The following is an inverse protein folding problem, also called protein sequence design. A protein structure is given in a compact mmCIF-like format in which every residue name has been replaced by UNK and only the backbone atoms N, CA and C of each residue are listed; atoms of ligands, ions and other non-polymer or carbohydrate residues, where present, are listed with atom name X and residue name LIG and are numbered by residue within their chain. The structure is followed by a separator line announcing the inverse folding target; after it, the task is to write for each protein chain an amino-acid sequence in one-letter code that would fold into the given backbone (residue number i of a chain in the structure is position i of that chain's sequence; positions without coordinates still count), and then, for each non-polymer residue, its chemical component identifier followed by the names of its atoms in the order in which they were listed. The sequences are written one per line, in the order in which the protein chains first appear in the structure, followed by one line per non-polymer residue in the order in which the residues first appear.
data_IF_058375371510
#
_entry.id   IF_058375371510
#
_cell.length_a   1.000
_cell.length_b   1.000
_cell.length_c   1.000
_cell.angle_alpha   90.00
_cell.angle_beta   90.00
_cell.angle_gamma   90.00
#
_symmetry.space_group_name_H-M   'P 1'
#
loop_
_entity.id
_entity.type
_entity.pdbx_description
1 polymer ?
#
# COMPACT_ATOMS: atom_id res chain seq x y z
N UNK A 1 -55.63 -23.98 54.37
CA UNK A 1 -56.68 -23.70 53.13
C UNK A 1 -55.40 -23.44 51.82
N UNK A 2 -54.70 -24.21 51.44
CA UNK A 2 -54.70 -24.45 49.64
C UNK A 2 -53.61 -22.98 48.64
N UNK A 3 -52.12 -23.37 48.70
CA UNK A 3 -51.58 -22.88 47.58
C UNK A 3 -51.89 -23.22 46.25
N UNK A 4 -52.16 -22.70 45.08
CA UNK A 4 -51.99 -22.90 43.64
C UNK A 4 -50.56 -22.01 43.35
N UNK A 5 -49.76 -22.55 42.85
CA UNK A 5 -49.38 -23.11 41.49
C UNK A 5 -48.95 -22.40 40.41
N UNK A 6 -48.67 -22.73 39.13
CA UNK A 6 -47.67 -21.92 38.60
C UNK A 6 -48.14 -21.73 37.07
N UNK A 7 -47.75 -20.63 36.34
CA UNK A 7 -48.18 -20.97 34.62
C UNK A 7 -46.86 -20.37 34.05
N UNK A 8 -45.96 -21.23 33.84
CA UNK A 8 -44.57 -21.53 32.87
C UNK A 8 -45.14 -20.86 31.30
N UNK A 9 -45.12 -19.70 31.18
CA UNK A 9 -45.29 -19.30 29.81
C UNK A 9 -44.43 -20.12 28.32
N UNK A 10 -44.84 -20.78 27.36
CA UNK A 10 -44.29 -21.44 27.08
C UNK A 10 -43.48 -20.18 25.36
N UNK A 11 -41.95 -20.26 25.45
CA UNK A 11 -41.45 -19.36 24.17
C UNK A 11 -41.51 -20.35 22.79
N UNK A 12 -41.62 -19.69 21.69
CA UNK A 12 -41.58 -20.31 20.86
C UNK A 12 -40.36 -20.43 19.96
N UNK A 13 -39.48 -21.48 19.73
CA UNK A 13 -38.71 -21.77 18.96
C UNK A 13 -38.53 -21.25 17.25
N UNK A 14 -37.85 -20.49 17.43
CA UNK A 14 -37.73 -19.57 15.82
C UNK A 14 -36.39 -20.75 14.92
N UNK A 15 -37.54 -21.47 13.89
CA UNK A 15 -36.35 -22.00 13.07
C UNK A 15 -35.47 -21.30 12.24
N UNK A 16 -34.49 -21.17 12.47
CA UNK A 16 -33.28 -20.88 11.66
C UNK A 16 -33.12 -21.65 10.18
N UNK A 17 -33.69 -20.55 9.08
CA UNK A 17 -33.44 -20.87 8.13
C UNK A 17 -32.06 -20.54 7.12
N UNK A 18 -31.40 -21.80 6.88
CA UNK A 18 -29.60 -21.82 6.37
C UNK A 18 -30.21 -21.70 5.15
N UNK A 19 -29.44 -20.56 4.84
CA UNK A 19 -29.31 -19.77 3.46
C UNK A 19 -27.63 -20.84 3.06
N UNK A 20 -27.91 -21.58 2.17
CA UNK A 20 -26.37 -22.00 1.74
C UNK A 20 -25.82 -20.95 0.66
N UNK A 21 -24.93 -20.16 1.34
CA UNK A 21 -23.60 -19.25 0.78
C UNK A 21 -23.18 -20.00 -0.33
N UNK A 22 -23.46 -20.31 -1.70
CA UNK A 22 -22.20 -21.26 -3.00
C UNK A 22 -21.15 -19.88 -2.54
N UNK A 23 -19.87 -20.63 -2.56
CA UNK A 23 -18.63 -20.05 -2.78
C UNK A 23 -18.15 -19.45 -3.88
N UNK A 24 -17.69 -18.94 -4.48
CA UNK A 24 -17.13 -18.40 -5.63
C UNK A 24 -16.27 -19.42 -5.61
N UNK A 25 -15.97 -20.28 -7.01
CA UNK A 25 -15.10 -21.07 -7.62
C UNK A 25 -13.34 -20.08 -7.73
N UNK A 26 -12.48 -20.09 -6.98
CA UNK A 26 -11.68 -19.11 -6.41
C UNK A 26 -10.85 -19.55 -8.31
N UNK A 27 -10.70 -18.39 -8.74
CA UNK A 27 -9.50 -18.28 -9.83
C UNK A 27 -7.96 -18.63 -9.42
N UNK A 28 -7.73 -19.40 -10.13
CA UNK A 28 -6.07 -20.19 -9.72
C UNK A 28 -5.04 -18.83 -10.29
N UNK A 29 -4.90 -18.59 -9.58
CA UNK A 29 -3.76 -17.17 -9.16
C UNK A 29 -2.54 -18.44 -9.21
N UNK A 30 -1.81 -17.67 -10.40
CA UNK A 30 -0.25 -18.65 -11.16
C UNK A 30 0.57 -17.80 -9.96
N UNK A 31 0.87 -18.67 -8.44
CA UNK A 31 1.98 -18.32 -7.89
C UNK A 31 3.53 -18.44 -8.83
N UNK A 32 3.76 -17.13 -9.03
CA UNK A 32 5.04 -16.33 -9.35
C UNK A 32 6.01 -16.99 -7.94
N UNK A 33 6.82 -17.18 -8.76
CA UNK A 33 8.10 -17.35 -7.28
C UNK A 33 9.22 -16.32 -7.13
N UNK A 34 8.52 -15.28 -6.76
CA UNK A 34 9.73 -14.79 -6.40
C UNK A 34 10.99 -15.23 -5.33
N UNK A 35 12.47 -15.04 -6.15
CA UNK A 35 13.63 -15.56 -5.74
C UNK A 35 14.65 -14.31 -4.57
N UNK A 36 14.80 -14.05 -3.62
CA UNK A 36 15.40 -13.13 -2.75
C UNK A 36 16.84 -13.88 -2.89
N UNK A 37 17.72 -13.08 -3.96
CA UNK A 37 19.05 -13.89 -4.08
C UNK A 37 20.11 -12.90 -3.60
N UNK A 38 21.14 -13.59 -3.09
CA UNK A 38 22.20 -12.27 -2.59
C UNK A 38 22.60 -11.47 -3.76
N UNK A 39 22.91 -9.61 -3.46
CA UNK A 39 23.08 -8.84 -3.99
C UNK A 39 24.50 -9.13 -4.78
N UNK A 40 25.16 -9.56 -4.22
CA UNK A 40 26.56 -9.60 -4.62
C UNK A 40 27.11 -10.96 -5.27
N UNK A 41 26.32 -11.87 -5.56
CA UNK A 41 25.88 -13.08 -6.46
C UNK A 41 25.62 -12.44 -7.48
N UNK A 42 24.35 -11.81 -7.83
CA UNK A 42 23.31 -10.87 -8.87
C UNK A 42 24.93 -10.15 -9.70
N UNK A 43 25.24 -9.60 -9.08
CA UNK A 43 26.25 -8.37 -9.84
C UNK A 43 27.07 -8.49 -10.19
N UNK A 44 27.70 -9.92 -9.69
CA UNK A 44 29.12 -10.79 -10.59
C UNK A 44 28.55 -11.46 -11.96
N UNK A 45 27.41 -12.16 -11.43
CA UNK A 45 27.15 -12.98 -12.66
C UNK A 45 26.67 -11.81 -14.17
N UNK A 46 26.19 -10.65 -13.80
CA UNK A 46 25.59 -9.69 -14.75
C UNK A 46 26.81 -9.63 -15.62
N UNK A 47 27.85 -8.85 -15.03
CA UNK A 47 29.36 -8.55 -15.47
C UNK A 47 29.99 -9.23 -16.78
N UNK A 48 29.29 -10.97 -16.79
CA UNK A 48 30.17 -11.75 -17.90
C UNK A 48 29.32 -11.76 -18.97
N UNK A 49 27.86 -11.14 -18.79
CA UNK A 49 26.88 -11.42 -20.13
C UNK A 49 27.02 -10.50 -21.39
N UNK A 50 27.91 -10.56 -21.85
CA UNK A 50 28.22 -9.82 -23.32
C UNK A 50 28.46 -8.66 -23.63
N UNK A 51 29.76 -8.62 -23.53
CA UNK A 51 30.01 -6.56 -24.49
C UNK A 51 28.94 -6.73 -25.47
N UNK A 52 28.51 -5.37 -24.82
CA UNK A 52 27.43 -4.44 -26.19
C UNK A 52 28.24 -4.30 -27.34
N UNK A 53 27.99 -4.71 -28.44
CA UNK A 53 28.01 -4.36 -29.46
C UNK A 53 27.75 -2.79 -30.05
N UNK A 54 28.73 -1.83 -30.14
CA UNK A 54 28.19 -0.60 -30.42
C UNK A 54 27.13 -0.71 -31.90
N UNK A 55 26.43 -0.37 -31.80
CA UNK A 55 25.19 -0.75 -33.01
C UNK A 55 23.96 0.23 -32.90
N UNK A 56 22.87 0.97 -33.99
CA UNK A 56 21.62 0.76 -33.93
C UNK A 56 21.30 0.55 -32.88
N UNK A 57 20.14 1.01 -32.11
CA UNK A 57 19.18 0.39 -31.45
C UNK A 57 18.24 -0.25 -32.06
N UNK A 58 17.88 -1.66 -31.52
CA UNK A 58 17.28 -2.57 -32.88
C UNK A 58 15.85 -2.20 -32.24
N UNK A 59 15.37 -1.26 -31.55
CA UNK A 59 14.14 -1.31 -30.25
C UNK A 59 14.11 -0.12 -28.99
N UNK A 60 12.92 -0.50 -28.81
CA UNK A 60 12.96 -0.05 -27.69
C UNK A 60 12.64 -0.51 -26.12
N UNK A 61 13.26 -0.96 -24.74
CA UNK A 61 12.72 -2.25 -24.28
C UNK A 61 11.94 -1.01 -22.94
N UNK A 62 11.03 -1.08 -22.52
CA UNK A 62 9.93 -0.05 -21.63
C UNK A 62 10.05 -1.14 -20.09
N UNK A 63 10.34 -0.58 -18.97
CA UNK A 63 9.65 -0.93 -17.25
C UNK A 63 8.44 -0.15 -17.68
N UNK A 64 7.51 -1.05 -17.31
CA UNK A 64 6.27 -0.48 -16.72
C UNK A 64 6.54 -0.60 -15.14
N UNK A 65 6.42 0.42 -13.87
CA UNK A 65 6.02 0.49 -12.41
C UNK A 65 5.11 1.02 -12.11
N UNK A 66 4.48 0.76 -11.05
CA UNK A 66 3.50 1.61 -10.42
C UNK A 66 4.08 3.03 -10.21
N UNK A 67 3.02 4.24 -10.62
CA UNK A 67 3.68 5.41 -10.23
C UNK A 67 3.59 6.03 -8.51
N UNK A 68 3.50 4.78 -7.97
CA UNK A 68 3.16 5.07 -6.16
C UNK A 68 2.84 3.28 -5.83
N UNK A 69 4.13 3.13 -4.84
CA UNK A 69 4.12 2.01 -4.07
C UNK A 69 3.50 2.34 -2.27
N UNK A 70 2.87 1.51 -1.80
CA UNK A 70 2.35 1.63 -0.77
C UNK A 70 2.96 0.53 0.42
N UNK A 71 3.84 0.35 1.24
CA UNK A 71 4.24 -0.05 2.10
C UNK A 71 3.62 -0.46 3.67
N UNK A 72 2.24 -1.52 3.43
CA UNK A 72 1.85 -1.68 4.51
C UNK A 72 2.23 -3.37 5.45
N UNK A 73 3.28 -3.44 4.93
CA UNK A 73 3.83 -4.68 6.36
C UNK A 73 5.29 -4.96 5.07
N UNK A 74 6.18 -6.13 5.93
CA UNK A 74 7.11 -6.27 5.13
C UNK A 74 6.81 -7.01 3.73
N UNK A 75 7.30 -6.39 2.42
CA UNK A 75 6.93 -6.46 1.11
C UNK A 75 6.77 -8.12 0.49
N UNK A 76 5.39 -8.26 1.23
CA UNK A 76 5.15 -9.20 -0.17
C UNK A 76 4.37 -9.33 -0.65
N UNK A 77 4.81 -8.45 -1.86
CA UNK A 77 4.46 -7.53 -3.02
C UNK A 77 3.18 -7.89 -3.62
N UNK A 78 2.18 -7.43 -3.58
CA UNK A 78 0.93 -7.95 -4.61
C UNK A 78 1.07 -7.98 -5.93
N UNK A 79 1.26 -9.34 -6.85
CA UNK A 79 1.79 -9.49 -8.19
C UNK A 79 1.51 -8.15 -9.37
N UNK A 80 0.37 -7.23 -8.73
CA UNK A 80 -0.02 -6.11 -9.25
C UNK A 80 0.99 -5.23 -9.77
N UNK A 81 1.73 -4.70 -8.14
CA UNK A 81 2.49 -3.97 -8.04
C UNK A 81 4.10 -4.28 -8.38
N UNK A 82 3.89 -5.42 -9.18
CA UNK A 82 5.00 -6.03 -9.44
C UNK A 82 5.87 -5.33 -11.07
N UNK A 83 7.00 -5.19 -10.81
CA UNK A 83 7.44 -4.22 -12.39
C UNK A 83 7.33 -5.35 -13.57
N UNK A 84 6.96 -4.93 -14.74
CA UNK A 84 7.14 -5.90 -15.84
C UNK A 84 7.37 -5.19 -17.06
N UNK A 85 7.56 -5.37 -18.39
CA UNK A 85 8.50 -5.07 -19.20
C UNK A 85 6.96 -4.83 -20.59
N UNK A 86 7.37 -3.70 -21.58
CA UNK A 86 6.71 -3.70 -22.43
C UNK A 86 7.42 -3.06 -23.68
N UNK A 87 7.02 -2.80 -24.92
CA UNK A 87 7.93 -2.85 -25.99
C UNK A 87 8.62 -3.61 -26.87
N UNK A 88 9.79 -3.73 -27.59
CA UNK A 88 10.33 -4.42 -28.46
C UNK A 88 10.86 -5.49 -27.22
N UNK A 89 10.92 -5.44 -26.38
CA UNK A 89 11.43 -5.95 -25.58
C UNK A 89 10.67 -7.60 -25.33
N UNK A 90 9.53 -7.10 -25.46
CA UNK A 90 8.06 -8.50 -25.32
C UNK A 90 7.99 -8.93 -26.42
N UNK A 91 8.40 -8.53 -27.55
CA UNK A 91 8.35 -8.84 -29.18
C UNK A 91 8.85 -10.06 -29.84
N UNK A 92 10.51 -9.91 -28.97
CA UNK A 92 11.27 -10.39 -29.79
C UNK A 92 11.88 -11.58 -29.17
N UNK A 93 11.33 -12.32 -27.90
CA UNK A 93 11.45 -13.12 -26.92
C UNK A 93 12.49 -12.71 -26.02
N UNK A 94 13.17 -13.75 -25.41
CA UNK A 94 13.76 -14.03 -24.26
C UNK A 94 14.85 -12.20 -24.76
N UNK A 95 14.64 -11.58 -23.91
CA UNK A 95 15.24 -10.63 -23.26
C UNK A 95 16.12 -9.94 -22.09
N UNK A 96 17.48 -10.03 -22.26
CA UNK A 96 17.68 -9.89 -20.10
C UNK A 96 17.96 -8.59 -20.53
N UNK A 97 17.31 -7.70 -19.69
CA UNK A 97 17.25 -6.11 -19.34
C UNK A 97 17.41 -5.78 -17.47
N UNK A 98 18.17 -4.83 -17.40
CA UNK A 98 17.81 -4.28 -15.95
C UNK A 98 17.87 -3.32 -15.77
N UNK A 99 16.61 -2.71 -14.88
CA UNK A 99 17.03 -0.87 -14.35
C UNK A 99 17.12 -1.08 -12.99
N UNK A 100 17.70 -0.20 -12.34
CA UNK A 100 17.96 -0.03 -10.88
C UNK A 100 17.22 1.41 -10.31
N UNK A 101 17.07 1.62 -9.29
CA UNK A 101 16.63 2.73 -8.65
C UNK A 101 16.68 2.96 -6.98
N UNK A 102 16.87 4.26 -6.89
CA UNK A 102 17.33 4.50 -5.50
C UNK A 102 18.64 5.02 -5.22
N UNK A 103 19.48 5.05 -6.03
CA UNK A 103 20.84 5.16 -6.31
C UNK A 103 21.64 6.15 -7.33
N UNK A 104 22.95 6.54 -7.64
CA UNK A 104 23.38 6.96 -8.17
C UNK A 104 24.01 6.11 -9.11
N UNK A 105 24.71 4.98 -9.09
CA UNK A 105 24.84 3.79 -9.72
C UNK A 105 24.56 2.17 -9.32
N UNK A 106 24.29 1.29 -9.53
CA UNK A 106 23.73 -0.07 -9.22
C UNK A 106 24.16 -0.27 -7.99
N UNK A 107 25.47 -0.19 -7.74
CA UNK A 107 25.94 -0.51 -6.13
C UNK A 107 25.63 0.01 -5.32
N UNK A 108 24.34 1.20 -5.60
CA UNK A 108 23.99 2.19 -4.21
C UNK A 108 22.53 2.32 -4.82
N UNK A 109 22.08 1.32 -5.98
CA UNK A 109 20.77 0.95 -6.00
C UNK A 109 19.71 0.80 -4.50
N UNK A 110 18.75 0.96 -3.99
CA UNK A 110 17.71 0.69 -3.36
C UNK A 110 17.18 -0.36 -4.00
N UNK A 111 16.78 -0.27 -5.35
CA UNK A 111 16.06 -1.64 -5.94
C UNK A 111 17.13 -1.83 -7.39
N UNK A 112 16.83 -2.87 -7.50
CA UNK A 112 17.28 -3.63 -8.71
C UNK A 112 16.43 -4.54 -9.69
N UNK A 113 16.09 -4.53 -10.73
CA UNK A 113 15.03 -5.39 -11.40
C UNK A 113 15.95 -6.26 -12.37
N UNK A 114 16.20 -7.34 -12.61
CA UNK A 114 16.37 -7.97 -13.72
C UNK A 114 15.42 -8.78 -14.15
N UNK A 115 15.40 -8.90 -15.69
CA UNK A 115 14.21 -9.56 -16.28
C UNK A 115 15.23 -10.82 -17.29
N UNK A 116 15.04 -11.40 -16.73
CA UNK A 116 15.96 -12.96 -17.62
C UNK A 116 14.82 -13.67 -18.17
N UNK A 117 14.88 -15.08 -19.39
CA UNK A 117 14.28 -16.16 -19.45
C UNK A 117 13.18 -16.35 -18.91
N UNK A 118 13.42 -16.61 -17.20
CA UNK A 118 12.38 -17.16 -16.28
C UNK A 118 12.20 -16.53 -14.86
N UNK A 119 12.75 -15.28 -14.77
CA UNK A 119 12.99 -14.87 -13.02
C UNK A 119 13.25 -13.30 -13.32
N UNK A 120 12.22 -12.56 -12.16
CA UNK A 120 12.65 -11.93 -11.78
C UNK A 120 13.46 -11.65 -10.91
N UNK A 121 14.69 -11.22 -10.57
CA UNK A 121 15.65 -11.06 -9.66
C UNK A 121 15.69 -9.63 -9.15
N UNK A 122 14.82 -9.73 -8.13
CA UNK A 122 14.79 -8.17 -7.27
C UNK A 122 15.43 -8.34 -6.06
N UNK A 123 16.43 -6.88 -5.71
CA UNK A 123 17.01 -6.59 -4.65
C UNK A 123 16.75 -5.61 -3.84
N UNK A 124 16.29 -5.40 -2.62
CA UNK A 124 15.93 -4.29 -1.87
C UNK A 124 16.19 -3.89 -1.05
N UNK A 125 16.23 -2.84 -0.58
CA UNK A 125 16.72 -2.29 0.50
C UNK A 125 15.91 -0.91 1.00
N UNK A 126 14.47 -1.97 1.47
CA UNK A 126 13.29 -1.32 1.55
C UNK A 126 13.40 -0.52 2.79
N UNK A 127 14.54 0.19 3.21
CA UNK A 127 14.80 1.36 3.69
C UNK A 127 14.49 2.90 2.90
N UNK A 128 13.99 2.69 1.71
CA UNK A 128 14.33 3.54 0.88
C UNK A 128 12.80 4.45 0.64
N UNK A 129 12.35 5.55 1.13
CA UNK A 129 11.18 6.25 1.16
C UNK A 129 11.28 7.39 0.45
N UNK A 130 10.29 7.76 -0.53
CA UNK A 130 10.43 8.61 -1.44
C UNK A 130 10.60 8.74 -2.58
N UNK A 131 10.53 9.21 -3.88
CA UNK A 131 10.22 9.24 -5.39
C UNK A 131 11.62 8.76 -5.84
N UNK A 132 11.70 7.68 -6.63
CA UNK A 132 12.79 7.49 -7.43
C UNK A 132 12.62 7.19 -8.40
N UNK A 133 13.78 8.13 -9.39
CA UNK A 133 13.79 7.26 -10.94
C UNK A 133 14.48 6.12 -11.33
N UNK A 134 13.84 5.14 -12.01
CA UNK A 134 14.22 3.73 -12.59
C UNK A 134 15.38 4.08 -13.79
N UNK A 135 16.46 3.68 -13.46
CA UNK A 135 18.04 4.21 -14.68
C UNK A 135 17.80 2.57 -15.03
N UNK A 136 17.33 2.90 -16.50
CA UNK A 136 18.34 2.01 -17.53
C UNK A 136 19.47 1.17 -17.47
N UNK A 137 19.92 0.41 -17.25
CA UNK A 137 21.02 -1.02 -17.34
C UNK A 137 21.66 -0.97 -18.26
N UNK A 138 21.05 -2.31 -18.49
CA UNK A 138 21.17 -2.95 -20.60
C UNK A 138 19.79 -3.05 -20.26
N UNK A 139 19.65 -4.18 -21.77
CA UNK A 139 18.75 -4.33 -22.48
C UNK A 139 19.26 -5.67 -23.22
N UNK A 140 19.12 -6.13 -23.86
CA UNK A 140 19.57 -7.35 -25.09
C UNK A 140 19.09 -8.28 -25.29
N UNK A 141 18.71 -8.75 -26.91
CA UNK A 141 18.34 -10.39 -27.02
C UNK A 141 19.50 -11.55 -27.35
N UNK A 142 19.20 -12.67 -27.49
CA UNK A 142 20.30 -14.03 -27.19
C UNK A 142 21.24 -13.47 -28.80
N UNK A 143 20.73 -13.12 -29.85
CA UNK A 143 21.33 -12.63 -30.69
C UNK A 143 22.35 -11.22 -30.68
N UNK A 144 22.32 -10.42 -29.28
CA UNK A 144 23.54 -9.69 -28.72
C UNK A 144 22.54 -8.20 -29.43
N UNK A 145 21.68 -7.79 -30.31
CA UNK A 145 20.72 -6.51 -30.32
C UNK A 145 20.16 -5.84 -29.03
N UNK A 146 21.16 -4.58 -28.76
CA UNK A 146 20.44 -3.66 -28.14
C UNK A 146 19.13 -2.96 -28.15
N UNK A 147 18.61 -2.40 -27.11
CA UNK A 147 17.31 -1.63 -27.00
C UNK A 147 17.46 -0.83 -26.11
N UNK A 148 17.24 0.42 -26.89
CA UNK A 148 16.82 1.62 -25.76
C UNK A 148 16.12 1.70 -24.30
N UNK A 149 16.07 1.57 -22.89
CA UNK A 149 15.32 1.76 -21.66
C UNK A 149 15.05 3.35 -21.34
N UNK A 150 13.71 3.46 -20.86
CA UNK A 150 12.83 4.39 -20.17
C UNK A 150 13.47 4.36 -19.26
N UNK A 151 13.02 6.04 -18.51
CA UNK A 151 13.35 6.07 -17.01
C UNK A 151 12.16 6.67 -16.19
N UNK A 152 11.25 5.47 -16.02
CA UNK A 152 10.25 5.83 -15.08
C UNK A 152 10.78 6.36 -13.93
N UNK A 153 9.41 6.79 -13.12
CA UNK A 153 9.46 7.32 -11.66
C UNK A 153 8.37 6.77 -11.11
N UNK A 154 8.73 6.84 -10.09
CA UNK A 154 7.70 5.53 -8.68
C UNK A 154 8.25 6.35 -7.43
N UNK A 155 6.88 6.51 -6.42
CA UNK A 155 6.83 7.41 -5.25
C UNK A 155 6.78 6.12 -4.50
N UNK A 156 7.85 5.93 -3.37
CA UNK A 156 7.36 5.07 -2.28
C UNK A 156 6.77 5.64 -0.78
N UNK A 157 6.07 5.20 -0.52
CA UNK A 157 5.72 5.93 0.74
C UNK A 157 5.08 4.64 1.75
N UNK A 158 5.23 4.99 3.17
CA UNK A 158 4.53 4.03 3.83
C UNK A 158 3.10 3.92 3.93
N UNK A 159 2.34 2.71 4.41
CA UNK A 159 1.12 2.88 4.70
C UNK A 159 0.63 3.86 6.25
N UNK A 160 -0.36 4.32 5.98
CA UNK A 160 -1.16 5.00 6.95
C UNK A 160 -2.88 4.32 7.80
N UNK A 161 -3.66 3.98 8.91
CA UNK A 161 -4.40 3.82 9.33
C UNK A 161 -5.01 4.83 10.45
N UNK A 162 -6.24 5.38 10.21
CA UNK A 162 -6.85 6.04 10.93
C UNK A 162 -7.92 5.21 11.73
N UNK A 163 -8.10 5.83 13.20
CA UNK A 163 -9.34 5.59 13.76
C UNK A 163 -10.06 6.45 14.22
N UNK A 164 -11.48 6.83 14.51
CA UNK A 164 -12.33 7.57 15.14
C UNK A 164 -13.21 6.84 16.18
N UNK A 165 -13.29 7.56 17.21
CA UNK A 165 -14.42 7.20 18.16
C UNK A 165 -15.17 8.30 18.69
N UNK A 166 -16.48 8.42 18.91
CA UNK A 166 -17.21 9.86 19.25
C UNK A 166 -17.94 9.07 20.21
N UNK A 167 -18.25 10.63 21.21
CA UNK A 167 -18.91 9.87 22.29
C UNK A 167 -20.12 11.20 22.68
N UNK A 168 -21.30 11.38 22.80
CA UNK A 168 -22.22 12.09 23.30
C UNK A 168 -22.51 12.15 25.00
N UNK A 169 -22.49 12.91 25.82
CA UNK A 169 -23.24 13.24 26.97
C UNK A 169 -24.00 14.71 26.90
N UNK A 170 -25.70 14.39 26.87
CA UNK A 170 -26.07 15.74 26.72
C UNK A 170 -25.95 16.12 25.30
N UNK A 171 -25.37 17.74 25.46
CA UNK A 171 -25.33 18.38 24.18
C UNK A 171 -23.60 18.61 23.82
N UNK A 172 -22.97 17.79 24.42
CA UNK A 172 -21.50 17.87 24.55
C UNK A 172 -21.10 16.49 23.86
N UNK A 173 -20.33 16.73 22.56
CA UNK A 173 -19.85 15.45 22.03
C UNK A 173 -18.08 15.57 22.05
N UNK A 174 -17.60 14.66 22.13
CA UNK A 174 -16.58 14.30 22.15
C UNK A 174 -15.84 13.30 20.52
N UNK A 175 -14.98 13.54 20.37
CA UNK A 175 -14.53 13.18 19.41
C UNK A 175 -13.11 12.59 19.71
N UNK A 176 -12.58 11.40 19.43
CA UNK A 176 -11.25 11.02 20.03
C UNK A 176 -10.61 10.12 18.59
N UNK A 177 -9.99 10.78 17.96
CA UNK A 177 -8.97 10.26 16.71
C UNK A 177 -7.51 10.08 16.89
N UNK A 178 -6.99 8.56 16.25
CA UNK A 178 -6.03 7.75 16.62
C UNK A 178 -5.06 7.38 15.53
N UNK A 179 -4.15 7.80 14.83
CA UNK A 179 -3.26 7.33 13.83
C UNK A 179 -2.70 6.51 14.23
N UNK A 180 -1.75 5.19 13.25
CA UNK A 180 -0.43 4.93 13.14
C UNK A 180 -0.32 4.92 11.55
N UNK A 181 1.27 4.63 11.33
CA UNK A 181 2.16 3.97 10.25
C UNK A 181 2.34 3.08 10.65
N UNK A 182 3.29 2.29 9.31
CA UNK A 182 3.91 1.37 9.29
C UNK A 182 5.40 1.80 9.53
N UNK A 183 6.55 0.97 10.34
CA UNK A 183 7.70 1.55 10.36
C UNK A 183 8.35 0.61 9.94
N UNK A 184 8.69 0.58 8.63
CA UNK A 184 9.54 -0.53 8.34
C UNK A 184 10.64 -1.04 9.14
N UNK A 185 11.50 -0.09 9.51
CA UNK A 185 12.81 -0.55 10.38
C UNK A 185 12.16 -1.53 11.37
N UNK A 186 11.13 -1.56 11.92
CA UNK A 186 10.24 -2.31 13.15
C UNK A 186 9.71 -3.69 12.91
N UNK A 187 9.44 -3.68 11.21
CA UNK A 187 8.33 -4.04 10.85
C UNK A 187 6.67 -4.56 11.86
N UNK A 188 6.23 -3.14 11.96
CA UNK A 188 5.36 -3.15 12.47
C UNK A 188 4.78 -1.47 12.49
N UNK A 189 3.27 -1.35 12.68
CA UNK A 189 2.44 -0.43 12.92
C UNK A 189 2.70 -0.05 14.19
N UNK A 190 3.27 1.50 14.40
CA UNK A 190 3.70 2.45 15.24
C UNK A 190 2.41 3.77 14.86
N UNK A 191 2.62 4.51 16.36
CA UNK A 191 1.72 5.84 16.79
C UNK A 191 1.93 6.53 15.55
N UNK A 192 1.14 7.55 14.86
CA UNK A 192 1.72 8.31 14.22
C UNK A 192 1.86 9.40 14.68
N UNK A 193 2.89 10.22 15.34
CA UNK A 193 2.70 11.38 15.95
C UNK A 193 3.38 12.57 15.83
N UNK A 194 3.43 13.52 16.34
CA UNK A 194 3.00 15.11 16.02
C UNK A 194 2.43 15.14 14.37
N UNK A 195 1.59 14.04 13.67
CA UNK A 195 0.81 14.40 12.16
C UNK A 195 -0.28 15.55 12.85
N UNK A 196 -0.29 15.81 11.76
CA UNK A 196 -1.44 17.24 11.34
C UNK A 196 -2.70 16.37 10.59
N UNK A 197 -3.86 17.18 10.93
CA UNK A 197 -4.75 16.98 10.40
C UNK A 197 -6.28 17.75 10.77
N UNK A 198 -7.63 17.15 10.39
CA UNK A 198 -8.56 18.22 10.57
C UNK A 198 -9.50 17.42 10.82
N UNK A 199 -10.33 17.22 11.57
CA UNK A 199 -11.93 16.66 12.24
C UNK A 199 -13.12 17.17 11.00
N UNK A 200 -13.39 16.44 10.36
CA UNK A 200 -14.35 17.11 9.64
C UNK A 200 -16.23 16.51 10.43
N UNK A 201 -17.05 17.12 9.87
CA UNK A 201 -18.18 16.87 10.21
C UNK A 201 -19.13 16.88 8.59
N UNK A 202 -20.29 16.34 8.88
CA UNK A 202 -21.84 16.14 7.82
C UNK A 202 -22.17 16.15 8.50
N UNK A 203 -23.96 17.39 8.23
CA UNK A 203 -25.30 16.81 8.86
C UNK A 203 -25.45 15.32 8.26
N UNK A 204 -26.69 14.67 9.27
CA UNK A 204 -26.92 13.53 8.77
C UNK A 204 -27.28 13.35 7.38
N UNK A 205 -27.03 12.32 6.26
CA UNK A 205 -27.68 12.30 5.02
C UNK A 205 -27.27 13.51 4.06
N UNK A 206 -26.46 14.19 4.83
CA UNK A 206 -25.52 15.24 3.55
C UNK A 206 -24.62 14.60 2.79
N UNK A 207 -23.89 14.96 1.94
CA UNK A 207 -22.87 14.81 1.09
C UNK A 207 -21.63 15.66 1.03
N UNK A 208 -21.79 16.81 2.10
CA UNK A 208 -20.30 18.09 2.05
C UNK A 208 -20.21 17.56 3.33
N UNK A 209 -18.49 17.72 3.54
CA UNK A 209 -17.96 17.79 4.72
C UNK A 209 -17.55 18.98 4.61
N UNK A 210 -17.79 19.57 6.29
CA UNK A 210 -17.08 20.88 6.53
C UNK A 210 -16.08 20.63 8.00
N UNK A 211 -14.67 21.04 7.95
CA UNK A 211 -13.80 21.54 8.77
C UNK A 211 -14.04 21.95 9.96
N UNK A 212 -14.29 21.09 11.19
CA UNK A 212 -14.29 21.70 12.52
C UNK A 212 -13.54 22.20 13.01
N UNK A 213 -11.89 21.53 13.36
CA UNK A 213 -11.07 22.00 13.92
C UNK A 213 -9.77 20.79 13.75
N UNK A 214 -8.63 22.13 13.07
CA UNK A 214 -7.57 21.49 13.06
C UNK A 214 -6.87 21.00 14.44
N UNK A 215 -5.08 19.51 13.98
CA UNK A 215 -5.38 18.95 14.94
C UNK A 215 -3.92 18.72 14.84
N UNK A 216 -2.94 18.36 15.84
CA UNK A 216 -1.57 17.96 15.80
C UNK A 216 -2.01 16.90 16.86
N UNK A 217 -1.79 15.65 16.12
CA UNK A 217 -1.37 14.33 17.04
C UNK A 217 0.01 13.81 18.52
N UNK A 218 -0.35 13.33 19.59
CA UNK A 218 0.31 13.19 20.94
C UNK A 218 1.37 12.06 20.31
N UNK A 219 2.53 11.74 21.42
CA UNK A 219 3.25 10.56 21.42
C UNK A 219 2.51 9.38 20.80
N UNK A 220 1.76 9.43 21.39
CA UNK A 220 0.39 8.08 20.94
C UNK A 220 -0.43 8.08 19.83
N UNK A 221 0.30 8.88 18.92
CA UNK A 221 -0.64 9.05 17.88
C UNK A 221 -2.09 9.44 17.77
N UNK A 222 -2.20 10.16 19.10
CA UNK A 222 -3.97 10.24 19.43
C UNK A 222 -4.26 12.22 19.85
N UNK A 223 -5.86 11.99 19.33
CA UNK A 223 -6.15 13.74 19.64
C UNK A 223 -7.16 13.46 20.14
N UNK A 224 -8.12 14.30 21.03
CA UNK A 224 -8.84 14.67 21.69
C UNK A 224 -9.73 16.24 21.60
N UNK A 225 -11.04 15.73 21.08
CA UNK A 225 -12.18 17.53 21.14
C UNK A 225 -13.31 17.48 21.54
N UNK A 226 -13.63 18.14 22.10
CA UNK A 226 -14.93 18.24 22.95
C UNK A 226 -15.57 19.70 22.32
N UNK A 227 -17.18 19.62 21.97
CA UNK A 227 -17.58 20.83 21.37
C UNK A 227 -19.11 20.33 21.72
N UNK A 228 -19.50 21.54 21.94
CA UNK A 228 -21.03 22.00 22.21
C UNK A 228 -21.80 21.66 20.78
N UNK A 229 -23.11 20.35 20.74
CA UNK A 229 -23.80 20.48 19.58
C UNK A 229 -24.97 19.62 19.78
N UNK A 230 -26.33 20.18 19.78
CA UNK A 230 -27.15 19.21 19.60
C UNK A 230 -27.88 18.79 18.33
N UNK A 231 -27.15 19.33 16.98
CA UNK A 231 -27.75 18.63 15.93
C UNK A 231 -26.62 16.82 16.34
N UNK A 232 -27.51 15.90 15.14
CA UNK A 232 -26.56 14.64 14.92
C UNK A 232 -26.28 15.23 13.56
N UNK A 233 -24.72 14.47 13.07
CA UNK A 233 -23.70 14.46 12.67
C UNK A 233 -23.05 13.57 12.33
N UNK A 234 -22.29 12.98 11.04
CA UNK A 234 -21.33 12.04 11.11
C UNK A 234 -19.99 12.96 11.04
N UNK A 235 -19.06 12.37 11.63
CA UNK A 235 -17.72 12.60 11.47
C UNK A 235 -16.79 11.96 11.37
N UNK A 236 -15.66 12.49 10.61
CA UNK A 236 -14.32 11.80 10.67
C UNK A 236 -12.63 12.68 10.75
N UNK A 237 -11.87 11.68 11.22
CA UNK A 237 -10.48 12.80 11.42
C UNK A 237 -9.93 12.69 9.32
N UNK A 238 -9.48 13.49 8.89
CA UNK A 238 -8.83 13.14 7.65
C UNK A 238 -7.42 13.38 8.17
N UNK A 239 -6.10 13.40 7.90
CA UNK A 239 -4.64 13.25 8.24
C UNK A 239 -4.16 13.36 6.74
N UNK A 240 -2.88 14.45 7.27
CA UNK A 240 -2.11 14.70 6.24
C UNK A 240 -1.65 13.88 5.36
N UNK A 241 -1.36 14.19 4.30
CA UNK A 241 -0.44 13.40 3.35
C UNK A 241 1.65 13.87 3.47
N UNK A 242 1.87 13.28 3.70
CA UNK A 242 3.38 13.79 4.06
C UNK A 242 4.45 13.02 3.08
N UNK A 243 5.69 13.34 2.86
CA UNK A 243 6.48 12.93 1.26
C UNK A 243 6.21 11.73 1.16
N UNK A 244 6.37 11.04 2.67
CA UNK A 244 7.15 9.31 2.54
C UNK A 244 5.80 8.76 3.63
N UNK A 245 4.92 9.17 3.54
CA UNK A 245 3.75 8.39 4.85
C UNK A 245 2.35 8.86 4.00
N UNK A 246 1.50 8.14 3.33
CA UNK A 246 0.34 8.16 2.90
C UNK A 246 -0.45 8.96 3.73
N UNK A 247 -1.47 9.87 3.41
CA UNK A 247 -2.54 10.40 4.04
C UNK A 247 -3.76 9.50 4.23
N UNK A 248 -4.19 9.16 5.57
CA UNK A 248 -5.63 8.74 5.36
C UNK A 248 -6.88 9.58 6.03
N UNK A 249 -8.08 8.84 5.86
CA UNK A 249 -9.23 9.20 6.29
C UNK A 249 -9.61 8.41 7.45
N UNK A 250 -10.59 8.57 8.53
CA UNK A 250 -11.00 7.31 9.48
C UNK A 250 -12.14 7.15 9.18
N UNK A 251 -12.89 5.84 9.40
CA UNK A 251 -14.09 5.49 9.17
C UNK A 251 -14.50 6.74 9.73
N UNK A 252 -16.19 7.18 9.41
CA UNK A 252 -16.82 7.86 10.06
C UNK A 252 -17.86 7.29 10.85
N UNK A 253 -18.32 8.54 11.80
CA UNK A 253 -18.64 8.07 13.04
C UNK A 253 -20.03 8.54 12.95
N UNK A 254 -21.28 8.27 13.78
CA UNK A 254 -22.37 9.21 13.62
C UNK A 254 -22.59 9.52 15.33
N UNK A 255 -23.06 10.93 15.65
CA UNK A 255 -23.36 11.42 17.07
C UNK A 255 -24.46 12.30 16.94
#
# INVERSE_FOLDING_TARGET
MIRRLAALGAVPAIAALGVAVTAPAGAATATRTVHHVNRQAMIRNIARIHPATSGTPYGTCKLVVPSTIRLTSDFEGDPSDMPSLTGGCVLHGVVTASWYAGGDNVSDAAYTVLFDTDIIDESENLDYVGVMTWKGRFAFDDQGHTYTQNAPVTTVKVGSWAGLQTSRSGSKVTINTRAVRYAYSLDMNIPWASETGVIQYRAKGGSTWTDLKAFTTNSAGATSYSYTSSATRDYRAVYTEQPYIFGTTSPTSQR
#
